data_IF_018697723181
#
_entry.id   IF_018697723181
#
_cell.length_a   1.000
_cell.length_b   1.000
_cell.length_c   1.000
_cell.angle_alpha   90.00
_cell.angle_beta   90.00
_cell.angle_gamma   90.00
#
_symmetry.space_group_name_H-M   'P 1'
#
loop_
_entity.id
_entity.type
_entity.pdbx_description
1 polymer ?
#
# COMPACT_ATOMS: atom_id res chain seq x y z
N UNK A 1 -37.73 3.15 49.66
CA UNK A 1 -37.67 2.92 48.18
C UNK A 1 -36.92 3.90 47.55
N UNK A 2 -35.77 4.00 47.31
CA UNK A 2 -35.76 5.63 46.43
C UNK A 2 -34.61 5.05 45.96
N UNK A 3 -33.93 4.58 44.62
CA UNK A 3 -33.59 3.89 43.61
C UNK A 3 -32.97 4.93 42.76
N UNK A 4 -31.99 5.90 43.32
CA UNK A 4 -31.27 6.71 41.99
C UNK A 4 -30.42 6.16 41.33
N UNK A 5 -30.44 5.75 39.94
CA UNK A 5 -29.67 5.26 39.10
C UNK A 5 -28.20 6.14 38.88
N UNK A 6 -27.12 6.28 38.81
CA UNK A 6 -26.08 6.68 38.53
C UNK A 6 -26.21 6.35 37.09
N UNK A 7 -26.70 6.91 35.90
CA UNK A 7 -26.18 7.08 34.59
C UNK A 7 -24.87 7.47 34.79
N UNK A 8 -23.78 6.67 34.16
CA UNK A 8 -22.53 7.13 33.80
C UNK A 8 -22.62 7.58 32.54
N UNK A 9 -22.33 9.39 32.49
CA UNK A 9 -21.74 9.84 31.74
C UNK A 9 -20.20 9.54 30.86
N UNK A 10 -20.29 9.61 29.78
CA UNK A 10 -19.05 8.80 28.45
C UNK A 10 -18.58 10.35 29.02
N UNK A 11 -16.70 9.97 29.34
CA UNK A 11 -15.95 11.06 29.66
C UNK A 11 -15.45 11.06 28.79
N UNK A 12 -15.86 12.62 28.25
CA UNK A 12 -14.83 12.89 27.04
C UNK A 12 -13.86 13.41 27.30
N UNK A 13 -12.41 12.43 26.83
CA UNK A 13 -11.45 13.21 27.19
C UNK A 13 -10.57 13.91 26.09
N UNK A 14 -10.61 15.67 26.31
CA UNK A 14 -10.34 16.43 25.67
C UNK A 14 -9.09 16.76 25.33
N UNK A 15 -8.07 15.19 25.91
CA UNK A 15 -6.90 15.52 25.77
C UNK A 15 -6.21 15.10 24.37
N UNK A 16 -5.42 15.76 23.51
CA UNK A 16 -5.19 15.19 22.38
C UNK A 16 -4.08 14.19 22.22
N UNK A 17 -4.49 13.26 21.48
CA UNK A 17 -3.68 11.88 21.46
C UNK A 17 -2.18 12.44 21.13
N UNK A 18 -1.69 11.83 21.54
CA UNK A 18 0.10 11.50 20.84
C UNK A 18 0.21 10.52 20.08
N UNK A 19 0.50 10.43 18.46
CA UNK A 19 0.50 9.86 17.76
C UNK A 19 2.19 9.64 17.10
N UNK A 20 2.56 8.48 16.77
CA UNK A 20 3.50 8.45 15.91
C UNK A 20 3.39 7.42 14.91
N UNK A 21 4.54 8.06 14.10
CA UNK A 21 4.59 7.18 13.01
C UNK A 21 5.77 6.73 12.47
N UNK A 22 5.65 5.38 12.95
CA UNK A 22 7.04 4.43 12.11
C UNK A 22 7.73 4.53 10.62
N UNK A 23 8.57 5.22 10.01
CA UNK A 23 8.46 4.73 8.98
C UNK A 23 8.24 6.16 7.82
N UNK A 24 9.18 7.23 8.06
CA UNK A 24 9.26 8.81 7.28
C UNK A 24 9.93 7.82 5.52
N UNK A 25 8.96 7.26 5.09
CA UNK A 25 8.90 7.09 3.73
C UNK A 25 7.96 7.99 2.99
N UNK A 26 7.81 7.48 1.30
CA UNK A 26 6.51 8.25 0.75
C UNK A 26 4.73 8.18 1.36
N UNK A 27 4.63 7.22 1.78
CA UNK A 27 3.36 7.32 2.38
C UNK A 27 3.37 7.34 3.78
N UNK A 28 3.85 6.86 4.42
CA UNK A 28 4.14 7.41 5.98
C UNK A 28 4.57 9.07 6.58
N UNK A 29 5.49 9.87 5.48
CA UNK A 29 5.65 10.86 5.59
C UNK A 29 4.63 11.47 5.35
N UNK A 30 3.29 11.16 4.36
CA UNK A 30 2.72 12.37 3.67
C UNK A 30 1.33 11.58 4.84
N UNK A 31 1.48 10.47 5.43
CA UNK A 31 -0.10 10.07 6.86
C UNK A 31 0.85 11.01 8.11
N UNK A 32 1.95 11.15 8.25
CA UNK A 32 1.97 12.39 9.61
C UNK A 32 2.22 13.45 9.33
N UNK A 33 1.95 14.31 7.60
CA UNK A 33 1.80 15.63 7.26
C UNK A 33 0.18 15.73 7.49
N UNK A 34 -0.37 14.99 6.92
CA UNK A 34 -2.00 14.99 7.25
C UNK A 34 -2.61 15.02 8.47
N UNK A 35 -1.83 14.09 9.22
CA UNK A 35 -2.33 14.36 10.68
C UNK A 35 -1.89 16.02 11.71
N UNK A 36 -0.64 15.71 11.29
CA UNK A 36 0.21 17.34 11.67
C UNK A 36 -0.91 18.77 11.02
N UNK A 37 -1.08 18.59 9.76
CA UNK A 37 -1.51 19.50 9.38
C UNK A 37 -3.32 19.66 10.01
N UNK A 38 -3.85 18.48 10.48
CA UNK A 38 -5.12 18.30 11.12
C UNK A 38 -5.12 18.84 12.84
N UNK A 39 -3.45 19.68 13.22
CA UNK A 39 -3.49 19.52 14.43
C UNK A 39 -3.27 18.34 15.50
N UNK A 40 -3.24 17.61 15.57
CA UNK A 40 -2.52 16.10 16.13
C UNK A 40 -1.09 16.24 16.78
N UNK A 41 -1.26 17.56 16.28
CA UNK A 41 0.53 17.82 16.86
C UNK A 41 1.99 17.19 16.45
N UNK A 42 3.04 17.75 16.86
CA UNK A 42 4.26 16.91 16.12
C UNK A 42 3.61 15.09 16.06
N UNK A 43 4.25 14.81 15.28
CA UNK A 43 3.80 13.35 14.85
C UNK A 43 5.47 12.27 15.52
N UNK A 44 5.47 11.77 16.41
CA UNK A 44 6.84 11.04 17.02
C UNK A 44 7.13 9.86 15.58
N UNK A 45 8.63 10.00 15.94
CA UNK A 45 9.20 9.12 14.47
C UNK A 45 10.34 9.03 15.34
N UNK A 46 10.80 7.57 14.61
CA UNK A 46 12.44 7.10 14.69
C UNK A 46 12.71 7.53 13.65
N UNK A 47 14.33 8.25 13.44
CA UNK A 47 15.05 8.28 12.52
C UNK A 47 16.50 7.88 12.33
N UNK A 48 16.28 6.95 13.11
CA UNK A 48 18.27 6.39 13.58
C UNK A 48 18.74 5.30 12.44
N UNK A 49 19.85 5.68 12.24
CA UNK A 49 19.99 5.18 10.78
C UNK A 49 19.36 5.81 9.29
N UNK A 50 18.94 6.76 9.56
CA UNK A 50 18.27 7.43 8.35
C UNK A 50 19.11 8.58 7.54
N UNK A 51 18.58 8.48 6.06
CA UNK A 51 19.37 9.51 5.28
C UNK A 51 19.06 10.65 6.00
N UNK A 52 19.67 11.88 5.35
CA UNK A 52 19.43 13.30 5.49
C UNK A 52 18.61 13.29 4.63
N UNK A 53 18.19 12.62 3.58
CA UNK A 53 17.51 13.06 2.52
C UNK A 53 15.61 12.52 3.31
N UNK A 54 15.59 11.30 4.43
CA UNK A 54 14.83 11.20 4.86
C UNK A 54 14.78 12.23 5.94
N UNK A 55 15.24 12.94 7.17
CA UNK A 55 15.52 13.65 7.97
C UNK A 55 14.67 14.73 7.33
N UNK A 56 14.92 15.87 6.56
CA UNK A 56 14.47 16.27 5.85
C UNK A 56 12.70 16.43 5.77
N UNK A 57 12.57 15.52 4.84
CA UNK A 57 11.28 15.01 4.51
C UNK A 57 10.16 14.88 5.88
N UNK A 58 11.27 14.05 6.94
CA UNK A 58 10.00 14.22 8.30
C UNK A 58 10.02 15.70 8.20
N UNK A 59 10.90 16.39 8.89
CA UNK A 59 10.99 17.95 8.97
C UNK A 59 9.67 18.69 8.47
N UNK A 60 9.49 18.26 7.16
CA UNK A 60 8.98 19.44 6.43
C UNK A 60 7.07 18.67 6.57
N UNK A 61 6.97 17.17 6.99
CA UNK A 61 6.53 16.80 7.38
C UNK A 61 5.44 16.77 8.53
N UNK A 62 6.06 17.74 9.64
CA UNK A 62 5.88 17.77 11.25
C UNK A 62 5.88 16.62 11.92
N UNK A 63 7.02 15.71 11.27
CA UNK A 63 7.60 14.72 12.30
C UNK A 63 8.66 15.14 13.14
N UNK A 64 8.95 14.37 14.51
CA UNK A 64 9.78 14.76 15.73
C UNK A 64 10.81 13.70 15.70
N UNK A 65 11.78 13.25 15.67
CA UNK A 65 12.72 12.33 15.85
C UNK A 65 12.64 12.26 17.35
N UNK A 66 12.83 10.84 17.81
CA UNK A 66 12.21 10.20 18.98
C UNK A 66 12.62 9.15 19.19
N UNK A 67 13.24 7.56 20.15
CA UNK A 67 13.79 7.18 20.32
C UNK A 67 12.40 6.56 20.74
N UNK A 68 12.75 4.74 19.98
CA UNK A 68 11.81 3.75 20.50
C UNK A 68 11.14 3.94 21.99
N UNK A 69 12.04 4.21 22.98
CA UNK A 69 11.42 4.35 24.12
C UNK A 69 10.42 5.46 24.48
N UNK A 70 11.00 6.58 24.17
CA UNK A 70 10.25 7.55 23.88
C UNK A 70 8.90 7.49 23.21
N UNK A 71 9.31 6.79 22.56
CA UNK A 71 7.70 6.54 21.61
C UNK A 71 6.83 5.67 22.30
N UNK A 72 7.40 4.60 22.61
CA UNK A 72 6.58 3.69 23.72
C UNK A 72 5.91 4.24 25.05
N UNK A 73 7.04 5.09 25.47
CA UNK A 73 6.47 6.20 26.46
C UNK A 73 5.72 6.82 26.56
N UNK A 74 5.29 7.61 25.24
CA UNK A 74 4.71 8.92 24.82
C UNK A 74 3.48 8.73 23.78
N UNK A 75 3.46 7.39 23.15
CA UNK A 75 2.37 7.26 22.65
C UNK A 75 1.18 6.76 22.99
N UNK A 76 0.11 7.25 22.12
CA UNK A 76 -1.34 6.76 22.36
C UNK A 76 -1.51 5.35 21.45
N UNK A 77 -0.94 5.98 20.05
CA UNK A 77 -1.21 5.44 18.56
C UNK A 77 0.36 5.28 17.98
N UNK A 78 0.52 4.12 17.63
CA UNK A 78 1.51 3.73 16.40
C UNK A 78 1.67 3.42 15.39
N UNK A 79 1.38 4.38 14.26
CA UNK A 79 1.53 3.99 13.04
C UNK A 79 2.63 3.06 11.97
N UNK A 80 2.62 2.00 12.16
CA UNK A 80 3.90 1.26 11.45
C UNK A 80 3.34 1.57 9.71
N UNK A 81 4.56 2.21 9.24
CA UNK A 81 4.29 2.35 7.62
C UNK A 81 6.02 2.09 7.31
N UNK A 82 6.43 0.96 6.62
CA UNK A 82 7.87 0.73 6.73
C UNK A 82 7.86 -0.69 5.49
N UNK A 83 8.71 -0.84 4.78
CA UNK A 83 8.74 -1.52 4.06
C UNK A 83 8.19 -3.05 4.67
N UNK A 84 7.35 -3.61 3.97
CA UNK A 84 6.62 -4.84 4.17
C UNK A 84 7.85 -5.92 4.88
N UNK A 85 9.24 -6.20 4.49
CA UNK A 85 10.24 -6.92 4.57
C UNK A 85 10.41 -6.28 6.05
N UNK A 86 10.55 -5.53 6.81
CA UNK A 86 11.15 -4.77 7.84
C UNK A 86 9.95 -5.06 9.05
N UNK A 87 8.56 -4.94 8.44
CA UNK A 87 7.68 -4.78 9.71
C UNK A 87 7.47 -5.56 10.86
N UNK A 88 7.61 -7.36 10.31
CA UNK A 88 7.72 -7.87 11.63
C UNK A 88 8.79 -6.84 12.70
N UNK A 89 9.94 -6.85 12.51
CA UNK A 89 11.67 -6.61 13.19
C UNK A 89 11.07 -5.43 13.48
N UNK A 90 9.93 -4.30 13.30
CA UNK A 90 9.80 -3.09 13.83
C UNK A 90 9.09 -3.59 15.10
N UNK A 91 7.73 -4.32 14.92
CA UNK A 91 6.56 -5.01 15.88
C UNK A 91 7.33 -5.45 16.71
N UNK A 92 8.76 -6.05 16.23
CA UNK A 92 9.12 -6.87 17.49
C UNK A 92 10.16 -5.75 18.68
N UNK A 93 10.48 -5.15 18.13
CA UNK A 93 11.88 -4.44 18.97
C UNK A 93 10.84 -3.03 19.47
N UNK A 94 9.37 -3.00 19.31
CA UNK A 94 8.21 -2.22 19.63
C UNK A 94 7.86 -2.87 20.93
N UNK A 95 7.89 -3.87 20.71
CA UNK A 95 7.24 -5.11 21.65
C UNK A 95 8.41 -5.33 22.73
N UNK A 96 9.66 -5.42 22.13
CA UNK A 96 10.81 -5.82 23.12
C UNK A 96 10.90 -4.77 24.07
N UNK A 97 10.78 -3.37 23.52
CA UNK A 97 11.24 -1.91 24.32
C UNK A 97 10.16 -2.39 25.38
N UNK A 98 8.74 -2.15 25.22
CA UNK A 98 7.49 -2.46 26.20
C UNK A 98 8.11 -3.10 27.45
N UNK A 99 8.10 -4.37 26.68
CA UNK A 99 8.59 -5.36 28.01
C UNK A 99 9.90 -4.97 29.00
N UNK A 100 10.95 -4.04 28.16
CA UNK A 100 12.02 -3.49 28.86
C UNK A 100 11.59 -2.61 29.91
N UNK A 101 10.66 -1.90 29.29
CA UNK A 101 10.38 -0.60 30.26
C UNK A 101 9.08 -1.18 30.98
N UNK A 102 8.91 -2.09 31.08
CA UNK A 102 7.50 -2.74 32.23
C UNK A 102 7.81 -3.23 33.62
N UNK A 103 9.27 -3.60 33.32
CA UNK A 103 10.42 -4.22 33.95
C UNK A 103 11.14 -3.54 34.64
N UNK A 104 10.88 -2.10 34.70
CA UNK A 104 11.34 -0.62 35.48
C UNK A 104 12.73 -0.43 35.76
N UNK A 105 13.13 -0.92 34.19
CA UNK A 105 14.87 -0.62 34.27
C UNK A 105 15.58 0.06 32.99
N UNK A 106 15.19 1.44 33.30
CA UNK A 106 15.30 2.43 32.47
C UNK A 106 15.57 3.93 32.92
N UNK A 107 16.05 4.76 31.87
CA UNK A 107 16.53 6.32 32.34
C UNK A 107 14.83 6.81 31.36
N UNK A 108 14.33 5.99 31.01
CA UNK A 108 12.85 6.20 30.19
C UNK A 108 11.78 6.09 31.55
N UNK A 109 11.15 7.09 31.78
CA UNK A 109 9.55 7.35 33.13
C UNK A 109 8.72 6.08 31.85
N UNK A 110 8.23 5.61 33.02
CA UNK A 110 7.59 4.54 32.73
C UNK A 110 5.76 5.36 32.02
N UNK A 111 5.26 4.07 31.48
CA UNK A 111 3.75 4.87 30.93
C UNK A 111 3.23 5.21 32.28
N UNK A 112 2.83 6.43 32.53
CA UNK A 112 2.38 6.73 34.01
C UNK A 112 1.00 6.27 33.95
N UNK A 113 0.67 5.54 34.86
CA UNK A 113 -0.62 5.39 35.36
C UNK A 113 -1.72 6.26 35.38
N UNK A 114 -1.47 7.55 35.02
CA UNK A 114 -2.05 8.45 34.79
C UNK A 114 -2.67 8.90 33.81
N UNK A 115 -2.04 8.37 32.51
CA UNK A 115 -2.17 8.02 31.55
C UNK A 115 -3.18 6.81 31.19
N UNK A 116 -4.69 7.38 30.99
CA UNK A 116 -6.03 6.45 30.85
C UNK A 116 -5.92 5.66 29.36
N UNK A 117 -5.32 5.97 28.29
CA UNK A 117 -5.41 5.36 26.83
C UNK A 117 -4.13 3.81 26.99
N UNK A 118 -4.44 3.21 26.84
CA UNK A 118 -4.07 1.53 26.48
C UNK A 118 -3.28 2.42 25.04
N UNK A 119 -1.71 1.83 24.51
CA UNK A 119 -0.99 1.27 23.56
C UNK A 119 -1.83 1.08 22.66
N UNK A 120 -1.84 1.47 21.07
CA UNK A 120 -2.59 1.09 20.35
C UNK A 120 -1.44 0.84 18.81
N UNK A 121 -0.83 -0.38 19.32
CA UNK A 121 0.18 -0.27 17.68
C UNK A 121 -0.68 -0.84 16.43
N UNK A 122 -0.82 0.01 15.35
CA UNK A 122 -1.27 -0.67 14.16
C UNK A 122 -0.47 -0.47 13.02
N UNK A 123 -0.56 -1.85 12.47
CA UNK A 123 0.17 -2.06 11.40
C UNK A 123 -0.35 -2.15 9.98
N UNK A 124 0.31 -1.03 8.91
CA UNK A 124 -0.34 -0.59 7.96
C UNK A 124 0.47 -0.98 6.63
N UNK A 125 1.38 -2.00 6.88
CA UNK A 125 2.60 -2.05 6.38
C UNK A 125 1.40 -3.73 5.09
N UNK A 126 2.13 -3.54 3.91
CA UNK A 126 1.85 -4.17 2.86
C UNK A 126 2.26 -6.00 3.27
N UNK A 127 1.53 -6.68 4.12
CA UNK A 127 1.61 -7.74 4.30
C UNK A 127 0.41 -8.75 4.09
N UNK A 128 0.57 -10.16 4.06
CA UNK A 128 -0.83 -11.08 4.13
C UNK A 128 -0.89 -10.87 5.21
N UNK A 129 -1.87 -11.84 5.87
CA UNK A 129 -3.22 -12.19 6.54
C UNK A 129 -2.11 -13.24 7.74
N UNK A 130 -1.62 -13.54 7.48
CA UNK A 130 -0.71 -14.95 8.30
C UNK A 130 0.10 -14.05 9.07
N UNK A 131 0.67 -13.17 7.91
CA UNK A 131 2.00 -12.07 8.49
C UNK A 131 1.36 -11.41 9.81
N UNK A 132 0.39 -10.65 9.27
CA UNK A 132 -0.30 -9.91 10.78
C UNK A 132 -0.76 -10.60 11.64
N UNK A 133 -1.23 -11.82 11.61
CA UNK A 133 -1.17 -12.94 12.38
C UNK A 133 -0.27 -13.53 13.70
N UNK A 134 0.71 -13.55 13.25
CA UNK A 134 2.04 -14.00 13.50
C UNK A 134 2.58 -12.43 14.19
N UNK A 135 2.57 -11.09 13.56
CA UNK A 135 2.93 -10.14 14.20
C UNK A 135 1.88 -9.80 15.47
N UNK A 136 0.86 -10.08 15.52
CA UNK A 136 -0.15 -9.92 16.42
C UNK A 136 0.54 -10.81 17.95
N UNK A 137 0.77 -11.86 17.83
CA UNK A 137 1.51 -13.06 18.70
C UNK A 137 2.78 -12.14 19.52
N UNK A 138 2.93 -11.04 18.83
CA UNK A 138 4.44 -10.19 19.62
C UNK A 138 4.31 -9.74 20.92
N UNK A 139 2.46 -8.98 20.89
CA UNK A 139 1.77 -8.09 21.71
C UNK A 139 1.13 -8.89 22.93
N UNK A 140 1.04 -10.52 22.81
CA UNK A 140 0.10 -10.78 23.56
C UNK A 140 0.75 -11.20 25.13
N UNK A 141 1.69 -11.05 25.70
CA UNK A 141 2.46 -10.81 26.74
C UNK A 141 2.43 -8.98 27.07
N UNK A 142 2.16 -8.74 26.64
CA UNK A 142 2.02 -7.05 26.60
C UNK A 142 0.82 -5.96 27.21
N UNK A 143 0.51 -4.65 27.43
CA UNK A 143 -0.73 -4.09 27.77
C UNK A 143 -1.23 -3.65 26.35
N UNK A 144 -0.05 -4.07 25.28
CA UNK A 144 -0.64 -3.07 23.57
C UNK A 144 -1.93 -3.99 23.28
N UNK A 145 -2.56 -3.16 22.61
CA UNK A 145 -3.77 -3.78 21.32
C UNK A 145 -2.46 -3.23 19.92
N UNK A 146 -2.71 -4.42 19.41
CA UNK A 146 -2.46 -4.68 18.06
C UNK A 146 -3.95 -4.52 17.63
N UNK A 147 -3.71 -3.60 16.48
CA UNK A 147 -4.75 -3.65 14.84
C UNK A 147 -3.90 -3.98 13.90
N UNK A 148 -4.59 -4.89 12.95
CA UNK A 148 -4.45 -5.18 12.20
C UNK A 148 -4.69 -3.88 10.68
N UNK A 149 -3.99 -3.63 9.76
CA UNK A 149 -4.35 -2.40 9.39
C UNK A 149 -3.96 -2.44 7.44
N UNK A 150 -4.54 -1.83 6.73
CA UNK A 150 -4.18 -1.70 5.58
C UNK A 150 -4.48 -1.09 4.76
N UNK A 151 -3.36 0.01 3.66
CA UNK A 151 -3.32 1.35 3.07
C UNK A 151 -3.96 0.94 2.01
N UNK A 152 -5.13 1.52 1.22
CA UNK A 152 -5.59 1.41 -0.38
C UNK A 152 -5.00 2.41 -1.18
N UNK A 153 -4.43 2.70 -1.54
CA UNK A 153 -4.09 4.17 -2.48
C UNK A 153 -2.95 4.49 -2.30
N UNK A 154 -2.69 5.77 -2.92
CA UNK A 154 -1.26 6.59 -3.14
C UNK A 154 -1.40 6.93 -1.98
N UNK A 155 0.01 8.24 -1.33
CA UNK A 155 -0.39 8.61 -0.39
C UNK A 155 -0.97 9.82 -0.14
N UNK A 156 -1.47 10.18 0.86
CA UNK A 156 -2.55 11.92 1.19
C UNK A 156 -1.80 12.89 0.19
N UNK A 157 -2.58 13.58 -0.19
CA UNK A 157 -2.68 15.07 -0.98
C UNK A 157 -3.88 15.79 -0.69
N UNK A 158 -3.54 17.02 -0.80
CA UNK A 158 -5.00 17.87 -0.85
C UNK A 158 -5.78 17.64 -1.70
N UNK A 159 -5.70 17.10 -2.71
CA UNK A 159 -6.88 16.49 -3.74
C UNK A 159 -6.74 14.64 -3.45
N UNK A 160 -6.09 14.10 -2.66
CA UNK A 160 -6.60 12.43 -2.66
C UNK A 160 -6.62 12.37 -1.39
N UNK A 161 -7.17 11.33 -0.59
CA UNK A 161 -6.51 10.62 0.19
C UNK A 161 -6.79 9.03 -0.18
N UNK A 162 -5.82 8.04 0.81
CA UNK A 162 -6.20 6.74 0.93
C UNK A 162 -6.74 6.15 1.60
N UNK A 163 -8.21 4.97 1.48
CA UNK A 163 -8.93 4.05 2.54
C UNK A 163 -7.46 3.58 3.24
N UNK A 164 -7.68 3.71 4.46
CA UNK A 164 -7.22 2.88 5.93
C UNK A 164 -8.58 2.18 6.15
N UNK A 165 -7.75 0.58 6.14
CA UNK A 165 -8.68 -0.61 6.41
C UNK A 165 -7.99 -0.74 7.45
N UNK A 166 -8.76 -1.14 8.77
CA UNK A 166 -8.74 -1.31 9.97
C UNK A 166 -9.48 -2.51 10.95
N UNK A 167 -8.49 -3.57 11.29
CA UNK A 167 -9.75 -4.70 11.60
C UNK A 167 -8.66 -4.90 13.38
N UNK A 168 -9.34 -5.16 14.31
CA UNK A 168 -8.68 -5.61 15.76
C UNK A 168 -9.68 -7.07 15.94
N UNK A 169 -8.74 -7.92 16.99
CA UNK A 169 -9.16 -8.56 17.72
C UNK A 169 -10.48 -8.46 17.96
N UNK A 170 -11.93 -9.21 18.45
CA UNK A 170 -13.07 -8.83 18.76
C UNK A 170 -13.15 -8.64 20.24
N UNK A 171 -12.32 -8.83 20.79
CA UNK A 171 -12.01 -8.12 22.51
C UNK A 171 -11.81 -7.28 22.57
N UNK A 172 -10.82 -6.26 21.25
CA UNK A 172 -10.47 -4.32 21.60
C UNK A 172 -11.18 -3.97 20.43
N UNK A 173 -12.94 -4.69 20.26
CA UNK A 173 -13.64 -3.64 19.45
C UNK A 173 -13.73 -2.13 19.79
N UNK A 174 -13.61 -2.15 20.76
CA UNK A 174 -13.87 -0.63 21.81
C UNK A 174 -12.92 0.47 21.57
N UNK A 175 -11.30 -0.35 21.42
CA UNK A 175 -10.39 0.18 20.55
C UNK A 175 -10.18 0.58 19.07
N UNK A 176 -10.67 -0.47 18.20
CA UNK A 176 -10.92 0.14 17.11
C UNK A 176 -11.59 1.33 16.48
N UNK A 177 -13.18 0.93 17.77
CA UNK A 177 -14.02 2.57 17.58
C UNK A 177 -13.55 3.92 17.59
N UNK A 178 -12.67 3.69 18.64
CA UNK A 178 -11.99 4.85 19.26
C UNK A 178 -10.76 5.55 18.13
N UNK A 179 -9.73 4.29 17.46
CA UNK A 179 -9.08 4.47 16.79
C UNK A 179 -9.60 5.21 15.21
N UNK A 180 -10.68 4.63 14.83
CA UNK A 180 -11.28 4.94 13.98
C UNK A 180 -11.62 6.57 13.97
N UNK A 181 -12.08 6.71 14.94
CA UNK A 181 -12.69 8.34 15.20
C UNK A 181 -11.61 8.91 15.67
N UNK A 182 -10.20 8.76 15.81
CA UNK A 182 -9.53 9.57 16.12
C UNK A 182 -8.46 9.60 14.76
N UNK A 183 -8.46 8.58 14.13
CA UNK A 183 -7.85 9.07 12.41
C UNK A 183 -8.63 9.46 11.87
N UNK A 184 -10.33 9.35 11.88
CA UNK A 184 -11.04 10.81 10.99
C UNK A 184 -10.94 11.87 11.15
N UNK A 185 -10.76 12.54 12.79
CA UNK A 185 -10.51 13.33 13.31
C UNK A 185 -9.43 14.10 12.98
N UNK A 186 -8.43 13.51 12.19
CA UNK A 186 -7.49 13.83 11.62
C UNK A 186 -7.03 13.81 10.76
N UNK A 187 -7.81 13.88 9.87
CA UNK A 187 -8.33 13.95 8.43
C UNK A 187 -7.63 13.05 7.22
N UNK A 188 -7.81 11.80 8.10
CA UNK A 188 -7.31 10.42 7.38
C UNK A 188 -8.90 9.85 7.11
N UNK A 189 -9.08 8.71 6.64
CA UNK A 189 -10.44 8.30 5.67
C UNK A 189 -9.84 6.26 6.27
N UNK A 190 -10.64 6.17 7.85
CA UNK A 190 -10.55 4.65 7.74
C UNK A 190 -11.56 4.26 7.56
N UNK A 191 -11.40 3.05 7.81
CA UNK A 191 -12.44 1.99 7.58
C UNK A 191 -12.86 1.00 8.60
N UNK A 192 -13.08 0.99 9.73
CA UNK A 192 -13.01 0.03 10.41
C UNK A 192 -13.93 -1.84 9.50
N UNK A 193 -13.24 -2.55 9.69
CA UNK A 193 -13.63 -4.03 9.64
C UNK A 193 -14.91 -4.25 11.01
N UNK A 194 -16.25 -4.47 10.83
CA UNK A 194 -16.36 -4.95 11.95
C UNK A 194 -17.53 -6.13 11.49
N UNK A 195 -18.07 -7.06 12.53
CA UNK A 195 -19.10 -7.79 12.56
C UNK A 195 -18.60 -9.42 12.96
N UNK A 196 -19.33 -10.11 12.56
CA UNK A 196 -18.77 -11.99 12.82
C UNK A 196 -18.51 -12.53 12.17
N UNK A 197 -17.31 -13.12 12.43
CA UNK A 197 -15.63 -13.24 11.63
C UNK A 197 -15.05 -12.44 11.38
N UNK A 198 -14.60 -11.10 11.67
CA UNK A 198 -14.35 -10.32 11.53
C UNK A 198 -13.08 -10.60 12.60
N UNK A 199 -11.07 -10.30 12.17
CA UNK A 199 -10.57 -10.73 13.07
C UNK A 199 -9.03 -9.66 12.56
N UNK A 200 -8.12 -10.20 13.08
CA UNK A 200 -6.27 -9.53 12.75
C UNK A 200 -6.62 -10.99 11.38
N UNK A 201 -5.75 -9.67 10.54
CA UNK A 201 -5.64 -10.34 9.14
C UNK A 201 -6.57 -9.91 7.97
N UNK A 202 -7.53 -9.81 8.51
CA UNK A 202 -8.94 -9.16 7.69
C UNK A 202 -8.57 -7.38 6.66
N UNK A 203 -7.99 -6.86 7.28
CA UNK A 203 -7.63 -5.53 6.93
C UNK A 203 -6.73 -5.74 6.25
N UNK A 204 -5.40 -6.70 5.89
CA UNK A 204 -4.58 -7.20 5.45
C UNK A 204 -5.12 -8.30 4.31
N UNK A 205 -6.23 -8.88 4.22
CA UNK A 205 -6.88 -9.72 3.48
C UNK A 205 -7.54 -8.74 2.14
N UNK A 206 -8.21 -7.38 2.84
CA UNK A 206 -8.52 -6.06 2.06
C UNK A 206 -8.21 -6.26 0.78
N UNK A 207 -6.32 -5.81 1.89
CA UNK A 207 -5.61 -4.98 0.38
C UNK A 207 -5.06 -6.39 -0.97
N UNK A 208 -4.84 -7.29 -0.02
CA UNK A 208 -4.95 -8.59 -0.78
C UNK A 208 -5.63 -8.74 -2.21
N UNK A 209 -6.79 -8.68 -1.71
CA UNK A 209 -8.27 -8.59 -2.64
C UNK A 209 -8.01 -7.98 -3.98
N UNK A 210 -7.79 -6.27 -3.31
CA UNK A 210 -7.63 -5.23 -3.96
C UNK A 210 -6.32 -5.01 -4.63
N UNK A 211 -5.65 -5.62 -4.43
CA UNK A 211 -4.25 -5.82 -5.19
C UNK A 211 -4.05 -6.98 -6.42
N UNK A 212 -4.93 -8.07 -5.43
CA UNK A 212 -5.21 -8.84 -6.79
C UNK A 212 -6.34 -8.62 -7.74
N UNK A 213 -7.17 -7.52 -7.76
CA UNK A 213 -8.15 -7.35 -8.70
C UNK A 213 -7.58 -6.25 -9.91
N UNK A 214 -6.23 -4.91 -8.87
CA UNK A 214 -6.25 -3.92 -9.42
C UNK A 214 -5.04 -4.42 -10.66
N UNK A 215 -3.71 -5.36 -10.21
CA UNK A 215 -2.74 -5.79 -10.80
C UNK A 215 -2.81 -7.08 -11.73
N UNK A 216 -4.19 -7.91 -10.96
CA UNK A 216 -4.37 -8.90 -12.25
C UNK A 216 -5.35 -8.32 -13.37
N UNK A 217 -5.97 -7.90 -13.39
CA UNK A 217 -6.62 -7.08 -14.87
C UNK A 217 -5.24 -6.05 -14.89
N UNK A 218 -4.51 -5.54 -14.87
CA UNK A 218 -3.53 -5.32 -15.71
C UNK A 218 -2.30 -6.23 -16.19
N UNK A 219 -2.37 -7.14 -15.65
CA UNK A 219 -1.83 -8.53 -16.45
C UNK A 219 -2.50 -9.02 -17.15
N UNK A 220 -3.95 -9.26 -17.35
CA UNK A 220 -4.92 -9.30 -17.93
C UNK A 220 -4.73 -8.45 -19.70
N UNK A 221 -4.66 -7.25 -19.15
CA UNK A 221 -4.83 -6.28 -20.71
C UNK A 221 -2.94 -6.21 -21.21
N UNK A 222 -2.01 -6.50 -20.23
CA UNK A 222 -0.85 -6.88 -20.70
C UNK A 222 -0.60 -8.16 -21.62
N UNK A 223 -1.20 -9.10 -21.08
CA UNK A 223 -0.83 -10.31 -21.84
C UNK A 223 -1.77 -10.51 -23.19
N UNK A 224 -2.93 -9.95 -23.31
CA UNK A 224 -4.02 -9.87 -24.49
C UNK A 224 -3.46 -9.09 -25.26
N UNK A 225 -2.72 -7.76 -25.04
CA UNK A 225 -2.54 -6.88 -25.68
C UNK A 225 -1.30 -7.93 -26.81
N UNK A 226 -0.33 -8.17 -25.68
CA UNK A 226 1.00 -9.05 -26.39
C UNK A 226 0.78 -10.12 -27.35
N UNK A 227 -0.27 -10.89 -26.68
CA UNK A 227 -1.03 -12.15 -27.45
C UNK A 227 -1.14 -11.42 -28.77
N UNK A 228 -2.22 -11.00 -28.79
CA UNK A 228 -3.01 -10.47 -30.05
C UNK A 228 -1.75 -9.58 -31.11
N UNK A 229 -0.85 -8.78 -30.64
CA UNK A 229 -0.30 -8.03 -31.77
C UNK A 229 0.90 -9.20 -32.09
N UNK A 230 1.47 -10.27 -31.28
CA UNK A 230 1.95 -11.31 -31.54
C UNK A 230 1.41 -12.35 -32.40
N UNK A 231 -0.11 -12.25 -32.72
CA UNK A 231 -0.51 -12.54 -34.19
C UNK A 231 -0.59 -11.80 -35.42
N UNK A 232 -1.08 -10.62 -35.13
CA UNK A 232 -0.62 -9.52 -35.97
C UNK A 232 -1.01 -7.88 -35.55
N UNK A 233 -0.69 -7.34 -36.38
CA UNK A 233 -0.63 -5.64 -35.68
C UNK A 233 -1.86 -5.66 -35.89
N UNK A 234 -2.88 -5.81 -37.02
CA UNK A 234 -3.89 -5.89 -36.97
C UNK A 234 -4.97 -6.71 -36.04
N UNK A 235 -4.39 -7.70 -35.79
CA UNK A 235 -4.94 -8.46 -34.66
C UNK A 235 -5.63 -7.44 -33.23
N UNK A 236 -4.02 -6.93 -33.01
CA UNK A 236 -3.95 -5.68 -32.09
C UNK A 236 -5.23 -4.79 -32.04
N UNK A 237 -5.38 -4.12 -33.58
CA UNK A 237 -6.59 -3.18 -34.09
C UNK A 237 -8.08 -3.65 -33.80
N UNK A 238 -8.22 -5.11 -34.23
CA UNK A 238 -9.75 -5.67 -34.17
C UNK A 238 -10.19 -5.91 -32.36
N UNK A 239 -8.83 -6.18 -31.57
CA UNK A 239 -8.97 -6.56 -29.84
C UNK A 239 -9.53 -4.75 -29.51
N UNK A 240 -8.64 -3.47 -29.74
CA UNK A 240 -9.39 -2.58 -29.52
C UNK A 240 -10.53 -2.14 -29.74
N UNK A 241 -10.77 -2.37 -31.49
CA UNK A 241 -12.30 -1.75 -31.35
C UNK A 241 -12.75 -2.83 -31.31
N UNK A 242 -13.04 -4.19 -30.93
CA UNK A 242 -14.13 -4.84 -30.25
C UNK A 242 -13.93 -4.81 -28.93
N UNK A 243 -13.45 -4.21 -28.21
CA UNK A 243 -13.39 -3.91 -26.88
C UNK A 243 -14.18 -2.66 -26.62
N UNK A 244 -14.04 -1.26 -27.52
CA UNK A 244 -14.26 -0.77 -27.71
C UNK A 244 -15.98 -0.62 -27.98
N UNK A 245 -16.46 -1.42 -28.85
CA UNK A 245 -18.24 -1.74 -29.12
C UNK A 245 -18.76 -2.21 -27.71
N UNK A 246 -17.60 -3.33 -27.46
CA UNK A 246 -18.00 -4.34 -25.95
C UNK A 246 -18.05 -3.45 -25.07
N UNK A 247 -17.09 -3.35 -24.68
CA UNK A 247 -16.63 -2.74 -23.14
C UNK A 247 -15.89 -1.91 -23.27
N UNK A 248 -16.47 -0.57 -23.87
CA UNK A 248 -15.39 0.67 -23.66
C UNK A 248 -14.79 1.35 -22.46
N UNK A 249 -15.70 1.26 -20.84
CA UNK A 249 -14.65 1.13 -19.82
C UNK A 249 -12.94 0.82 -19.98
N UNK A 250 -12.91 -0.41 -20.31
CA UNK A 250 -11.35 -1.26 -20.56
C UNK A 250 -10.76 -0.75 -21.44
N UNK A 251 -10.98 -0.27 -22.19
CA UNK A 251 -10.25 1.41 -23.12
C UNK A 251 -9.68 2.01 -22.80
N UNK A 252 -10.65 2.71 -21.58
CA UNK A 252 -10.19 3.91 -20.67
C UNK A 252 -9.23 3.34 -19.52
N UNK A 253 -9.51 2.05 -18.77
CA UNK A 253 -8.68 1.77 -18.08
C UNK A 253 -6.94 1.44 -18.64
N UNK A 254 -7.32 0.53 -19.76
CA UNK A 254 -6.19 0.28 -20.52
C UNK A 254 -4.75 1.55 -20.41
N UNK A 255 -5.44 2.44 -21.34
CA UNK A 255 -4.92 3.63 -21.36
C UNK A 255 -4.13 4.68 -20.25
N UNK A 256 -4.92 4.26 -19.13
CA UNK A 256 -4.29 4.98 -17.47
C UNK A 256 -3.50 3.59 -17.11
N UNK A 257 -3.44 2.94 -17.21
CA UNK A 257 -3.22 1.58 -16.12
C UNK A 257 -1.88 0.92 -16.93
N UNK A 258 -1.59 0.74 -18.00
CA UNK A 258 -0.87 0.12 -18.54
C UNK A 258 0.46 0.79 -18.54
N UNK A 259 0.74 2.05 -19.13
CA UNK A 259 1.81 2.63 -19.23
C UNK A 259 2.66 3.07 -17.76
N UNK A 260 1.76 3.18 -16.89
CA UNK A 260 2.00 3.57 -15.35
C UNK A 260 2.56 2.49 -14.93
N UNK A 261 1.90 1.05 -15.51
CA UNK A 261 2.90 -0.06 -14.90
C UNK A 261 4.46 -0.29 -15.57
N UNK A 262 4.18 -0.12 -16.42
CA UNK A 262 5.81 -0.51 -17.24
C UNK A 262 7.13 -0.15 -16.73
N UNK A 263 7.61 1.12 -16.35
CA UNK A 263 8.42 1.97 -15.47
C UNK A 263 8.60 1.11 -14.01
N UNK A 264 7.79 0.64 -13.58
CA UNK A 264 7.64 -0.40 -11.98
C UNK A 264 7.27 -2.01 -12.21
N UNK A 265 7.57 -2.13 -13.24
CA UNK A 265 6.89 -3.93 -13.40
C UNK A 265 7.56 -4.59 -12.38
N UNK A 266 8.64 -4.63 -12.02
CA UNK A 266 9.53 -5.29 -11.36
C UNK A 266 8.92 -5.08 -9.51
N UNK A 267 8.23 -4.20 -9.45
CA UNK A 267 7.84 -3.97 -8.32
C UNK A 267 6.92 -4.89 -7.91
N UNK A 268 5.72 -5.18 -9.16
CA UNK A 268 4.39 -6.03 -9.64
C UNK A 268 4.87 -7.40 -9.06
N UNK A 269 5.97 -7.67 -9.57
CA UNK A 269 6.34 -9.05 -9.62
C UNK A 269 6.39 -9.96 -7.69
N UNK A 270 6.89 -9.10 -6.80
CA UNK A 270 6.78 -9.30 -5.83
C UNK A 270 6.01 -9.36 -5.06
N UNK A 271 4.68 -8.19 -5.49
CA UNK A 271 3.68 -8.31 -5.49
C UNK A 271 2.42 -8.99 -5.96
N UNK A 272 3.01 -9.75 -6.97
CA UNK A 272 2.18 -10.89 -7.35
C UNK A 272 2.52 -12.21 -7.02
N UNK A 273 3.42 -12.25 -6.37
CA UNK A 273 3.60 -13.50 -5.40
C UNK A 273 3.40 -13.65 -4.08
N UNK A 274 3.19 -12.37 -3.08
CA UNK A 274 2.12 -12.00 -2.26
C UNK A 274 0.90 -12.54 -2.05
N UNK A 275 0.29 -11.91 -3.44
CA UNK A 275 -1.61 -12.35 -4.28
C UNK A 275 -1.36 -14.19 -4.04
N UNK A 276 -0.59 -14.51 -4.77
CA UNK A 276 -0.84 -16.12 -5.36
C UNK A 276 -0.06 -16.47 -3.17
N UNK A 277 0.60 -16.31 -2.35
CA UNK A 277 0.60 -16.80 -1.39
C UNK A 277 -0.60 -16.72 -0.51
N UNK A 278 -1.36 -15.16 -0.85
CA UNK A 278 -2.53 -15.25 0.08
C UNK A 278 -3.61 -16.02 -0.62
N UNK A 279 -3.69 -16.92 -1.67
CA UNK A 279 -5.21 -17.32 -2.26
C UNK A 279 -3.82 -18.70 -2.56
N UNK A 280 -3.01 -19.55 -1.83
CA UNK A 280 -2.45 -20.67 -1.56
C UNK A 280 -3.30 -21.03 -0.17
N UNK A 281 -4.21 -22.45 -0.11
CA UNK A 281 -4.75 -22.76 0.40
C UNK A 281 -6.11 -24.14 -0.01
N UNK A 282 -6.40 -25.26 0.48
CA UNK A 282 -7.14 -26.08 -0.42
C UNK A 282 -8.55 -25.62 -1.48
N UNK A 283 -8.25 -26.22 -2.59
CA UNK A 283 -9.48 -25.54 -3.40
C UNK A 283 -9.41 -24.37 -4.11
N UNK A 284 -8.00 -23.83 -3.69
CA UNK A 284 -7.55 -22.22 -4.42
C UNK A 284 -6.62 -21.98 -5.44
N UNK A 285 -5.92 -23.55 -5.58
CA UNK A 285 -4.53 -23.47 -6.46
C UNK A 285 -4.65 -22.80 -7.72
N UNK A 286 -6.27 -23.05 -8.15
CA UNK A 286 -6.47 -22.08 -9.69
C UNK A 286 -6.75 -20.77 -9.36
N UNK A 287 -6.78 -20.41 -8.39
CA UNK A 287 -6.59 -18.80 -8.21
C UNK A 287 -4.88 -18.55 -7.87
N UNK A 288 -4.69 -19.23 -7.14
CA UNK A 288 -2.88 -18.83 -6.89
C UNK A 288 -2.49 -19.35 -8.27
N UNK A 289 -2.18 -19.82 -9.06
CA UNK A 289 -1.63 -19.82 -10.67
C UNK A 289 -2.01 -18.57 -11.58
N UNK A 290 -3.39 -17.77 -11.30
CA UNK A 290 -3.74 -16.98 -12.16
C UNK A 290 -2.26 -15.71 -11.41
N UNK A 291 -2.11 -15.66 -10.11
CA UNK A 291 -1.50 -14.21 -9.60
C UNK A 291 0.22 -15.25 -10.20
N UNK A 292 0.75 -16.29 -9.72
CA UNK A 292 1.71 -17.10 -10.67
C UNK A 292 2.16 -16.41 -11.98
N UNK A 293 1.08 -16.64 -12.65
CA UNK A 293 0.95 -16.11 -14.14
C UNK A 293 1.36 -14.69 -14.63
N UNK A 294 0.42 -13.70 -13.55
CA UNK A 294 1.00 -12.03 -13.85
C UNK A 294 1.85 -11.94 -13.02
N UNK A 295 2.40 -12.87 -12.12
CA UNK A 295 4.42 -12.28 -11.38
C UNK A 295 4.86 -12.36 -13.07
N UNK A 296 4.96 -13.64 -13.44
CA UNK A 296 5.67 -13.88 -14.85
C UNK A 296 5.45 -13.00 -16.31
N UNK A 297 4.33 -12.64 -16.44
CA UNK A 297 4.07 -11.47 -17.45
C UNK A 297 4.85 -10.07 -17.07
N UNK A 298 4.61 -9.97 -15.49
CA UNK A 298 5.56 -8.33 -15.33
C UNK A 298 7.07 -8.75 -15.19
N UNK A 299 7.63 -10.19 -14.56
CA UNK A 299 9.03 -9.96 -15.01
C UNK A 299 9.32 -10.05 -16.50
N UNK A 300 8.79 -10.51 -17.26
CA UNK A 300 8.93 -10.67 -18.54
C UNK A 300 9.02 -8.60 -18.93
N UNK A 301 7.95 -7.99 -18.55
CA UNK A 301 8.50 -6.20 -18.61
C UNK A 301 9.54 -6.08 -18.00
N UNK A 302 9.87 -6.11 -17.23
CA UNK A 302 10.47 -5.90 -16.26
C UNK A 302 12.23 -5.88 -16.67
N UNK A 303 12.39 -7.31 -17.28
CA UNK A 303 13.31 -7.48 -18.26
C UNK A 303 13.69 -6.41 -19.35
N UNK A 304 12.97 -6.05 -19.47
CA UNK A 304 13.01 -5.24 -21.16
C UNK A 304 13.67 -4.17 -20.71
N UNK A 305 12.95 -3.45 -19.54
CA UNK A 305 14.00 -2.65 -18.99
C UNK A 305 15.22 -2.66 -18.66
N UNK A 306 15.61 -3.69 -17.69
CA UNK A 306 16.98 -4.27 -17.41
C UNK A 306 17.93 -4.30 -18.82
N UNK A 307 17.52 -4.72 -19.65
CA UNK A 307 18.07 -4.77 -20.94
C UNK A 307 18.41 -3.29 -21.70
N UNK A 308 17.50 -2.66 -21.63
CA UNK A 308 17.83 -1.04 -22.33
C UNK A 308 18.82 -0.40 -21.14
N UNK A 309 18.73 -0.51 -19.92
CA UNK A 309 19.61 0.37 -19.01
C UNK A 309 20.99 -0.48 -19.48
N UNK A 310 21.59 -1.79 -19.37
CA UNK A 310 22.52 -2.38 -19.84
C UNK A 310 22.98 -2.07 -21.56
N UNK A 311 22.43 -2.03 -22.13
CA UNK A 311 22.33 -1.68 -23.47
C UNK A 311 23.08 0.16 -24.01
N UNK A 312 22.20 1.24 -23.22
CA UNK A 312 22.63 2.05 -22.79
C UNK A 312 24.01 2.30 -22.22
N UNK A 313 24.55 1.44 -20.92
CA UNK A 313 25.86 1.87 -20.45
C UNK A 313 26.85 1.36 -21.74
N UNK A 314 26.78 0.23 -22.00
CA UNK A 314 27.49 -0.43 -23.05
C UNK A 314 27.88 0.60 -24.10
N UNK A 315 26.81 1.37 -24.65
CA UNK A 315 27.11 1.93 -26.03
C UNK A 315 27.45 3.89 -25.31
N UNK A 316 27.59 4.11 -23.76
CA UNK A 316 28.23 5.02 -23.23
C UNK A 316 29.79 4.50 -23.10
N UNK A 317 29.94 3.54 -22.67
CA UNK A 317 31.03 3.14 -23.02
C UNK A 317 31.97 2.88 -23.89
N UNK A 318 31.14 2.20 -24.89
CA UNK A 318 31.84 2.10 -26.40
C UNK A 318 31.94 3.59 -27.18
N UNK A 319 31.75 4.65 -26.33
CA UNK A 319 31.81 5.77 -27.31
C UNK A 319 31.13 6.38 -28.63
N UNK A 320 30.20 5.34 -28.96
CA UNK A 320 28.93 5.91 -30.21
C UNK A 320 29.77 5.25 -31.31
N UNK A 321 30.58 4.36 -31.15
CA UNK A 321 30.39 3.24 -32.19
C UNK A 321 29.72 2.11 -32.74
N UNK A 322 28.62 1.73 -32.61
CA UNK A 322 28.21 0.70 -32.76
C UNK A 322 27.24 0.77 -34.03
N UNK A 323 27.48 -0.70 -34.80
CA UNK A 323 26.84 -0.40 -36.18
C UNK A 323 25.47 -0.97 -36.32
N UNK A 324 24.42 -0.43 -37.65
CA UNK A 324 23.65 -0.49 -37.37
C UNK A 324 22.32 -1.20 -37.32
N UNK A 325 22.39 -2.12 -35.49
CA UNK A 325 21.24 -2.50 -35.13
C UNK A 325 19.78 -1.86 -35.08
N UNK A 326 19.19 -2.19 -36.64
CA UNK A 326 17.52 -1.94 -36.30
C UNK A 326 16.82 -2.07 -34.94
N UNK A 327 16.09 -1.04 -34.57
CA UNK A 327 15.92 -1.22 -32.98
C UNK A 327 14.82 -2.52 -32.85
N UNK A 328 15.28 -3.42 -32.52
CA UNK A 328 14.23 -4.59 -32.52
C UNK A 328 12.63 -4.23 -31.17
N UNK A 329 11.95 -4.40 -31.66
CA UNK A 329 10.87 -3.68 -31.54
C UNK A 329 10.33 -4.65 -29.64
N UNK A 330 10.46 -4.17 -28.80
CA UNK A 330 10.21 -5.15 -27.45
C UNK A 330 8.78 -5.01 -26.85
N UNK A 331 8.40 -5.57 -26.06
CA UNK A 331 7.02 -5.61 -25.79
C UNK A 331 6.77 -4.49 -24.94
N UNK A 332 7.41 -3.40 -24.44
CA UNK A 332 7.53 -2.18 -23.69
C UNK A 332 7.01 -1.05 -24.88
N UNK A 333 7.57 -1.70 -25.94
CA UNK A 333 7.54 -0.75 -26.91
C UNK A 333 6.18 -1.22 -27.82
N UNK A 334 5.65 -2.17 -28.14
CA UNK A 334 4.36 -3.10 -28.27
C UNK A 334 2.99 -2.42 -27.78
N UNK A 335 3.43 -1.88 -26.18
CA UNK A 335 2.03 -2.13 -25.38
C UNK A 335 1.99 -0.23 -25.92
N UNK A 336 3.05 -0.03 -25.40
CA UNK A 336 2.90 1.62 -25.70
C UNK A 336 2.25 1.96 -27.23
N UNK A 337 2.47 1.25 -27.80
CA UNK A 337 2.38 1.99 -29.28
C UNK A 337 0.55 1.55 -29.22
N UNK A 338 0.25 0.51 -28.94
CA UNK A 338 -1.00 -0.05 -28.89
C UNK A 338 -2.08 0.65 -27.87
N UNK A 339 -1.42 0.88 -26.87
CA UNK A 339 -2.25 2.50 -26.05
C UNK A 339 -2.33 3.65 -26.65
N UNK A 340 -1.46 3.60 -27.39
CA UNK A 340 -1.42 4.84 -28.22
C UNK A 340 -2.33 4.76 -29.34
N UNK A 341 -2.98 4.35 -29.82
CA UNK A 341 -3.80 3.63 -30.56
C UNK A 341 -5.92 4.04 -29.96
N UNK A 342 -5.37 2.83 -28.94
CA UNK A 342 -6.45 2.90 -27.92
C UNK A 342 -6.85 4.52 -27.31
N UNK A 343 -6.22 5.30 -27.54
CA UNK A 343 -6.40 6.78 -26.96
C UNK A 343 -7.18 7.52 -28.47
N UNK A 344 -6.19 6.86 -29.13
CA UNK A 344 -6.48 7.80 -30.70
C UNK A 344 -8.61 7.36 -30.80
N UNK A 345 -8.44 5.91 -30.40
CA UNK A 345 -9.89 5.33 -30.78
C UNK A 345 -10.78 6.01 -30.15
N UNK A 346 -10.52 6.10 -28.62
CA UNK A 346 -10.77 6.38 -27.51
C UNK A 346 -11.27 8.37 -27.68
N UNK A 347 -10.73 9.11 -28.03
CA UNK A 347 -10.71 10.40 -28.56
C UNK A 347 -11.55 10.79 -29.78
N UNK A 348 -11.88 9.66 -30.50
CA UNK A 348 -12.18 10.14 -32.00
C UNK A 348 -13.98 9.94 -31.52
N UNK A 349 -14.38 8.77 -30.61
CA UNK A 349 -15.83 8.49 -30.50
C UNK A 349 -16.32 9.75 -29.25
N UNK A 350 -15.75 10.31 -28.96
CA UNK A 350 -16.14 11.55 -28.32
C UNK A 350 -16.79 12.69 -28.91
N UNK A 351 -15.76 12.37 -30.43
CA UNK A 351 -16.81 13.26 -31.67
C UNK A 351 -17.93 12.26 -32.66
N UNK A 352 -18.00 11.01 -32.05
CA UNK A 352 -19.58 10.84 -32.95
C UNK A 352 -19.04 10.65 -34.17
N UNK A 353 -17.64 10.00 -34.08
CA UNK A 353 -17.60 9.31 -36.21
C UNK A 353 -17.15 8.17 -36.42
N UNK A 354 -17.63 7.23 -37.13
CA UNK A 354 -17.86 5.87 -37.36
C UNK A 354 -16.18 5.54 -37.46
N UNK A 355 -15.48 4.13 -36.74
CA UNK A 355 -14.67 3.61 -36.88
C UNK A 355 -13.86 3.23 -38.29
N UNK A 356 -12.61 3.26 -38.88
CA UNK A 356 -12.21 2.96 -40.27
C UNK A 356 -10.35 2.70 -39.55
N UNK A 357 -10.22 1.91 -39.97
CA UNK A 357 -8.92 0.89 -39.75
C UNK A 357 -8.12 1.44 -40.31
N UNK A 358 -6.70 2.24 -40.15
CA UNK A 358 -5.76 2.79 -41.17
C UNK A 358 -5.20 1.80 -42.03
N UNK A 359 -5.24 2.23 -43.51
CA UNK A 359 -4.35 1.91 -44.27
C UNK A 359 -3.18 1.75 -44.29
N UNK A 360 -2.24 0.42 -44.73
CA UNK A 360 -0.72 0.44 -44.87
C UNK A 360 0.20 1.12 -45.46
#
# INVERSE_FOLDING_TARGET
MNNSNQSGTPTNDNSIPTIAVIGAGAMGSQIAYRLFQSGAGPILTNLEGRSSATYKRAADCGMKDSSYGEIVSQADYILSVVPPKDALAIAKTIADTIKTLDVGNTDCPPRSQARRRKLVFVDFNAINPTTAEHMAKNFTETSVIFIDGSIVGGPPSDVYNPGLYICSDPGDASELIELEGVLKKYGLQPFALKGEGAGIGDASAVKMANSGIVKGTIALFTSMILASHASSASTSQGLLHSLHISQSTFIDQMIRLVPQMTPKAYRFVGEMEEVARFTEGEGLDGISAIYRGAAQVFQRIADVHEIKEKESKELAESHGQIDGHRKLVDDVDVLLAVIEDAKKLFQRDKGGKSWTPPSD
#
